data_IF_891909535740
#
_entry.id   IF_891909535740
#
_cell.length_a   1.000
_cell.length_b   1.000
_cell.length_c   1.000
_cell.angle_alpha   90.00
_cell.angle_beta   90.00
_cell.angle_gamma   90.00
#
_symmetry.space_group_name_H-M   'P 1'
#
loop_
_entity.id
_entity.type
_entity.pdbx_description
1 polymer ?
#
# COMPACT_ATOMS: atom_id res chain seq x y z
N UNK A 1 -64.38 -41.58 43.03
CA UNK A 1 -65.01 -42.36 41.65
C UNK A 1 -64.25 -40.48 40.76
N UNK A 2 -63.26 -40.44 39.86
CA UNK A 2 -62.93 -40.57 38.08
C UNK A 2 -64.01 -38.75 37.94
N UNK A 3 -62.89 -38.45 37.13
CA UNK A 3 -61.45 -38.75 36.47
C UNK A 3 -60.88 -37.16 36.09
N UNK A 4 -59.42 -37.32 35.50
CA UNK A 4 -58.72 -35.64 35.13
C UNK A 4 -59.43 -35.33 34.53
N UNK A 5 -59.17 -34.18 34.06
CA UNK A 5 -58.43 -33.42 33.01
C UNK A 5 -57.87 -32.30 33.11
N UNK A 6 -56.55 -32.23 32.34
CA UNK A 6 -55.54 -31.86 31.36
C UNK A 6 -55.19 -30.36 31.94
N UNK A 7 -54.44 -30.18 32.73
CA UNK A 7 -53.57 -28.95 32.83
C UNK A 7 -52.52 -29.41 32.03
N UNK A 8 -53.03 -29.09 30.64
CA UNK A 8 -52.18 -29.02 29.23
C UNK A 8 -50.50 -27.93 29.56
N UNK A 9 -49.74 -28.32 30.51
CA UNK A 9 -48.36 -27.65 30.21
C UNK A 9 -48.90 -27.18 28.81
N UNK A 10 -48.77 -26.12 27.98
CA UNK A 10 -47.97 -25.86 26.39
C UNK A 10 -46.56 -24.88 27.26
N UNK A 11 -45.36 -25.67 26.93
CA UNK A 11 -44.35 -24.48 26.76
C UNK A 11 -44.23 -23.85 25.49
N UNK A 12 -44.46 -22.91 26.03
CA UNK A 12 -44.02 -21.66 24.95
C UNK A 12 -43.01 -21.89 24.21
N UNK A 13 -42.65 -21.84 22.88
CA UNK A 13 -41.47 -22.20 22.33
C UNK A 13 -40.68 -21.07 23.07
N UNK A 14 -39.44 -20.91 22.96
CA UNK A 14 -38.30 -20.34 22.78
C UNK A 14 -38.46 -19.79 21.24
N UNK A 15 -38.46 -18.63 21.50
CA UNK A 15 -38.26 -18.34 19.87
C UNK A 15 -36.57 -18.21 18.99
N UNK A 16 -37.12 -18.96 18.26
CA UNK A 16 -35.66 -19.19 17.48
C UNK A 16 -34.82 -17.87 16.97
N UNK A 17 -33.49 -18.49 17.31
CA UNK A 17 -32.66 -17.02 16.39
C UNK A 17 -33.05 -16.54 15.24
N UNK A 18 -34.18 -15.55 15.14
CA UNK A 18 -34.39 -14.94 13.65
C UNK A 18 -33.13 -15.01 13.11
N UNK A 19 -33.11 -15.45 12.23
CA UNK A 19 -32.00 -15.05 11.20
C UNK A 19 -31.54 -13.54 10.67
N UNK A 20 -31.89 -13.00 10.84
CA UNK A 20 -31.57 -11.77 10.87
C UNK A 20 -30.19 -11.31 12.09
N UNK A 21 -30.60 -11.60 13.27
CA UNK A 21 -29.17 -11.63 14.20
C UNK A 21 -28.48 -12.62 14.26
N UNK A 22 -28.47 -13.92 13.35
CA UNK A 22 -27.37 -14.62 12.84
C UNK A 22 -26.99 -14.24 12.14
N UNK A 23 -27.45 -12.98 10.92
CA UNK A 23 -26.70 -12.77 9.56
C UNK A 23 -25.81 -11.33 10.54
N UNK A 24 -26.18 -10.32 11.51
CA UNK A 24 -25.51 -9.36 12.30
C UNK A 24 -24.16 -10.14 13.28
N UNK A 25 -24.27 -11.56 13.44
CA UNK A 25 -23.33 -11.86 14.50
C UNK A 25 -22.21 -12.31 13.30
N UNK A 26 -22.49 -13.20 12.00
CA UNK A 26 -21.86 -13.24 11.00
C UNK A 26 -21.15 -12.21 10.19
N UNK A 27 -21.39 -10.82 9.83
CA UNK A 27 -21.28 -9.82 9.86
C UNK A 27 -20.06 -9.15 10.65
N UNK A 28 -20.59 -9.37 11.72
CA UNK A 28 -19.16 -8.69 13.50
C UNK A 28 -18.71 -9.36 12.63
N UNK A 29 -18.72 -11.21 13.16
CA UNK A 29 -17.65 -11.87 12.96
C UNK A 29 -16.52 -11.54 11.73
N UNK A 30 -16.95 -11.26 10.07
CA UNK A 30 -16.50 -10.85 9.23
C UNK A 30 -15.61 -9.97 8.90
N UNK A 31 -16.42 -8.59 9.92
CA UNK A 31 -16.05 -7.57 9.86
C UNK A 31 -14.54 -7.19 11.07
N UNK A 32 -14.36 -8.17 11.62
CA UNK A 32 -13.33 -8.10 12.69
C UNK A 32 -12.19 -9.47 11.74
N UNK A 33 -12.45 -10.17 11.22
CA UNK A 33 -11.96 -11.07 10.64
C UNK A 33 -11.02 -9.87 9.36
N UNK A 34 -11.63 -8.91 8.81
CA UNK A 34 -11.15 -7.59 7.67
C UNK A 34 -10.38 -6.80 8.36
N UNK A 35 -10.97 -6.39 9.54
CA UNK A 35 -10.13 -5.43 10.41
C UNK A 35 -8.79 -6.16 10.86
N UNK A 36 -8.49 -7.65 11.18
CA UNK A 36 -7.06 -7.72 11.64
C UNK A 36 -6.17 -7.87 10.30
N UNK A 37 -6.92 -8.23 8.98
CA UNK A 37 -6.39 -8.40 8.07
C UNK A 37 -6.07 -7.10 7.40
N UNK A 38 -6.35 -6.58 7.10
CA UNK A 38 -5.95 -4.77 6.92
C UNK A 38 -5.08 -4.54 7.99
N UNK A 39 -5.02 -4.57 8.98
CA UNK A 39 -3.84 -4.31 10.44
C UNK A 39 -2.95 -5.06 9.71
N UNK A 40 -2.83 -6.56 9.75
CA UNK A 40 -1.61 -7.37 9.53
C UNK A 40 -0.93 -6.21 8.22
N UNK A 41 -1.89 -6.45 7.12
CA UNK A 41 -0.65 -6.17 6.02
C UNK A 41 -0.24 -4.19 6.25
N UNK A 42 -1.17 -3.69 6.81
CA UNK A 42 -0.54 -2.16 7.18
C UNK A 42 1.00 -2.15 8.51
N UNK A 43 0.50 -3.48 9.25
CA UNK A 43 1.88 -4.16 9.92
C UNK A 43 3.07 -4.30 9.06
N UNK A 44 2.85 -4.54 8.01
CA UNK A 44 3.43 -5.44 7.28
C UNK A 44 4.49 -4.42 6.13
N UNK A 45 3.39 -3.74 5.84
CA UNK A 45 3.73 -2.63 5.40
C UNK A 45 4.78 -1.26 6.36
N UNK A 46 4.38 -1.28 7.53
CA UNK A 46 5.79 -0.95 8.26
C UNK A 46 6.89 -1.41 8.72
N UNK A 47 6.83 -2.87 8.76
CA UNK A 47 7.61 -3.37 9.23
C UNK A 47 8.50 -3.44 7.94
N UNK A 48 8.13 -3.62 6.45
CA UNK A 48 8.78 -3.29 5.44
C UNK A 48 9.35 -2.43 5.07
N UNK A 49 9.01 -0.96 6.30
CA UNK A 49 10.49 -0.19 6.47
C UNK A 49 11.67 -0.85 6.37
N UNK A 50 12.20 -1.77 5.55
CA UNK A 50 13.53 -2.80 5.12
C UNK A 50 14.59 -0.99 5.87
N UNK A 51 15.14 -1.36 6.69
CA UNK A 51 16.00 -0.71 6.59
C UNK A 51 16.58 0.72 5.28
N UNK A 52 16.24 1.87 5.73
CA UNK A 52 16.27 2.62 4.32
C UNK A 52 18.08 3.26 4.20
N UNK A 53 18.38 2.60 3.47
CA UNK A 53 19.44 3.50 3.29
C UNK A 53 19.70 4.73 2.69
N UNK A 54 19.34 5.67 3.19
CA UNK A 54 19.81 7.05 3.02
C UNK A 54 20.43 7.31 1.67
N UNK A 55 21.64 6.72 1.77
CA UNK A 55 22.60 6.78 0.84
C UNK A 55 22.15 6.52 -0.78
N UNK A 56 21.50 5.53 -0.48
CA UNK A 56 20.86 4.74 -1.70
C UNK A 56 19.89 5.57 -2.06
N UNK A 57 18.70 5.84 -1.35
CA UNK A 57 17.40 6.26 -1.37
C UNK A 57 17.94 8.02 -2.32
N UNK A 58 18.82 8.60 -1.82
CA UNK A 58 18.94 10.16 -2.21
C UNK A 58 19.81 9.69 -3.72
N UNK A 59 20.89 8.45 -3.82
CA UNK A 59 21.11 8.50 -4.82
C UNK A 59 20.39 8.10 -6.32
N UNK A 60 19.39 7.71 -5.94
CA UNK A 60 18.34 7.12 -6.90
C UNK A 60 17.32 8.36 -6.58
N UNK A 61 16.82 8.74 -5.98
CA UNK A 61 16.61 10.42 -6.13
C UNK A 61 17.22 11.41 -6.92
N UNK A 62 18.26 11.69 -6.93
CA UNK A 62 19.37 12.59 -7.53
C UNK A 62 19.19 11.74 -8.84
N UNK A 63 19.09 10.28 -9.21
CA UNK A 63 19.33 10.11 -10.92
C UNK A 63 18.37 10.09 -11.36
N UNK A 64 17.23 10.44 -10.79
CA UNK A 64 15.39 10.72 -11.59
C UNK A 64 15.64 12.26 -11.56
N UNK A 65 15.47 12.63 -10.56
CA UNK A 65 16.03 14.34 -10.98
C UNK A 65 16.88 15.08 -11.96
N UNK A 66 18.11 14.32 -12.70
CA UNK A 66 18.77 14.46 -13.81
C UNK A 66 18.40 13.65 -14.76
N UNK A 67 17.43 13.12 -14.59
CA UNK A 67 16.75 12.02 -16.15
C UNK A 67 15.51 13.29 -15.69
N UNK A 68 14.60 13.67 -15.69
CA UNK A 68 13.56 15.15 -15.48
C UNK A 68 14.57 15.88 -15.94
N UNK A 69 15.55 16.53 -15.67
CA UNK A 69 16.28 17.70 -16.31
C UNK A 69 16.65 17.51 -17.41
N UNK A 70 17.15 16.01 -17.91
CA UNK A 70 17.66 15.63 -18.94
C UNK A 70 16.41 15.83 -20.51
N UNK A 71 15.30 15.32 -19.89
CA UNK A 71 14.38 15.55 -20.57
C UNK A 71 13.59 16.69 -20.99
N UNK A 72 13.63 17.44 -20.27
CA UNK A 72 13.31 18.83 -19.98
C UNK A 72 14.57 19.74 -20.78
N UNK A 73 15.62 19.37 -21.13
CA UNK A 73 16.39 19.99 -21.45
C UNK A 73 16.97 19.21 -23.53
N UNK A 74 15.91 18.29 -23.57
CA UNK A 74 16.46 17.24 -24.92
C UNK A 74 17.34 16.97 -25.14
N UNK A 75 17.79 16.32 -24.18
CA UNK A 75 19.46 16.01 -23.86
C UNK A 75 20.68 16.79 -23.74
N UNK A 76 20.38 18.02 -23.71
CA UNK A 76 21.29 18.97 -23.66
C UNK A 76 21.65 19.08 -22.39
N UNK A 77 23.02 18.53 -21.90
CA UNK A 77 23.76 18.50 -20.46
C UNK A 77 23.68 20.22 -19.73
N UNK A 78 24.47 21.00 -20.72
CA UNK A 78 24.74 22.36 -20.51
C UNK A 78 23.66 23.40 -19.99
N UNK A 79 22.48 22.63 -20.77
CA UNK A 79 21.15 23.50 -20.71
C UNK A 79 20.45 22.42 -18.94
N UNK A 80 20.28 21.34 -19.02
CA UNK A 80 20.30 20.40 -18.13
C UNK A 80 21.08 21.13 -16.25
N UNK A 81 21.68 21.11 -16.60
CA UNK A 81 22.76 21.75 -15.58
C UNK A 81 22.22 23.34 -15.24
N UNK A 82 22.13 23.76 -16.23
CA UNK A 82 21.54 25.17 -15.38
C UNK A 82 19.90 24.90 -14.95
N UNK A 83 19.21 24.25 -15.39
CA UNK A 83 17.62 23.78 -14.35
C UNK A 83 18.07 22.99 -13.58
N UNK A 84 19.13 22.44 -13.19
CA UNK A 84 19.90 21.75 -11.45
C UNK A 84 20.54 22.53 -10.89
N UNK A 85 20.55 23.68 -11.48
CA UNK A 85 22.15 24.71 -10.84
C UNK A 85 22.97 24.12 -10.42
N UNK A 86 23.67 23.25 -10.98
CA UNK A 86 24.69 22.53 -10.70
C UNK A 86 26.00 22.94 -12.20
N UNK A 87 27.25 22.69 -12.20
CA UNK A 87 28.37 23.06 -12.85
C UNK A 87 27.92 21.66 -13.97
N UNK A 88 27.81 21.60 -15.45
CA UNK A 88 28.28 20.86 -16.31
C UNK A 88 29.07 19.50 -16.01
N UNK A 89 30.40 20.03 -15.74
CA UNK A 89 31.36 18.94 -15.16
C UNK A 89 30.77 17.99 -14.06
N UNK A 90 29.89 18.81 -13.12
CA UNK A 90 29.48 18.04 -11.91
C UNK A 90 28.30 17.17 -12.25
N UNK A 91 27.59 17.35 -13.38
CA UNK A 91 25.80 16.92 -13.51
C UNK A 91 26.97 15.57 -14.27
N UNK A 92 28.11 15.78 -15.40
CA UNK A 92 28.76 14.81 -16.19
C UNK A 92 28.89 13.64 -15.57
N UNK A 93 29.91 14.18 -14.62
CA UNK A 93 30.26 13.21 -13.31
C UNK A 93 29.25 12.33 -12.83
N UNK A 94 28.16 13.12 -12.11
CA UNK A 94 26.78 12.24 -11.82
C UNK A 94 26.17 11.45 -12.92
N UNK A 95 25.91 11.74 -14.25
CA UNK A 95 24.96 10.75 -15.33
C UNK A 95 26.52 9.79 -15.52
N UNK A 96 28.02 9.78 -15.54
CA UNK A 96 28.71 8.57 -15.65
C UNK A 96 28.15 7.93 -14.39
N UNK A 97 28.01 8.62 -13.21
CA UNK A 97 28.19 7.55 -11.77
C UNK A 97 26.51 6.56 -12.33
N UNK A 98 25.62 7.24 -12.42
CA UNK A 98 24.21 6.76 -11.89
C UNK A 98 23.63 5.90 -13.50
N UNK A 99 24.80 5.93 -14.21
CA UNK A 99 24.60 5.09 -15.61
C UNK A 99 23.72 5.69 -16.12
N UNK A 100 23.17 6.98 -16.37
CA UNK A 100 22.00 7.67 -16.84
C UNK A 100 21.72 7.00 -18.03
N UNK A 101 23.34 7.16 -19.23
CA UNK A 101 22.92 7.41 -20.55
C UNK A 101 23.32 6.03 -20.77
N UNK A 102 23.69 4.74 -19.94
CA UNK A 102 23.79 3.60 -20.66
C UNK A 102 22.14 2.61 -20.26
N UNK A 103 21.57 3.17 -19.74
CA UNK A 103 20.29 2.67 -19.47
C UNK A 103 18.89 3.23 -20.31
N UNK A 104 19.53 3.48 -21.58
CA UNK A 104 18.76 4.36 -22.89
C UNK A 104 18.46 3.51 -23.61
N UNK A 105 18.24 2.26 -23.53
CA UNK A 105 17.32 1.46 -24.24
C UNK A 105 15.90 1.00 -24.22
N UNK A 106 15.21 1.09 -25.31
CA UNK A 106 13.53 1.28 -25.24
C UNK A 106 12.61 2.50 -24.83
N UNK A 107 12.10 3.23 -26.14
CA UNK A 107 11.13 4.26 -26.50
C UNK A 107 11.34 5.47 -26.40
N UNK A 108 11.70 6.34 -27.37
CA UNK A 108 11.36 7.00 -27.99
C UNK A 108 12.35 7.35 -28.87
#
# INVERSE_FOLDING_TARGET
MKEEDSQSVIPSSLPAPSGERARLEILTALSDALLREVGALQSDEINSLKEIDLAKEIESYEADLIRNALMQAGGRQNHAARLLNVKTSTLHAKIKRYRILEKAQIIL
#
